data_IF_568913517370
#
_entry.id   IF_568913517370
#
_cell.length_a   1.000
_cell.length_b   1.000
_cell.length_c   1.000
_cell.angle_alpha   90.00
_cell.angle_beta   90.00
_cell.angle_gamma   90.00
#
_symmetry.space_group_name_H-M   'P 1'
#
loop_
_entity.id
_entity.type
_entity.pdbx_description
1 polymer ?
#
# COMPACT_ATOMS: atom_id res chain seq x y z
N UNK A 1 -21.26 -3.93 -3.70
CA UNK A 1 -20.30 -3.64 -4.53
C UNK A 1 -19.27 -5.05 -4.81
N UNK A 2 -18.74 -5.91 -3.98
CA UNK A 2 -18.19 -6.83 -4.52
C UNK A 2 -18.85 -7.98 -4.80
N UNK A 3 -20.26 -8.01 -3.94
CA UNK A 3 -21.21 -9.22 -3.96
C UNK A 3 -22.16 -8.64 -5.22
N UNK A 4 -21.84 -7.57 -5.92
CA UNK A 4 -22.61 -7.12 -7.28
C UNK A 4 -22.09 -7.64 -8.44
N UNK A 5 -20.46 -7.88 -7.96
CA UNK A 5 -19.40 -8.70 -9.17
C UNK A 5 -20.80 -9.57 -9.91
N UNK A 6 -20.31 -9.41 -11.63
CA UNK A 6 -20.89 -10.41 -12.52
C UNK A 6 -20.20 -12.01 -11.70
N UNK A 7 -21.16 -13.31 -11.95
CA UNK A 7 -20.89 -14.79 -11.48
C UNK A 7 -19.43 -15.32 -11.88
N UNK A 8 -18.92 -14.80 -13.48
CA UNK A 8 -17.84 -14.74 -13.63
C UNK A 8 -16.69 -14.16 -13.35
N UNK A 9 -16.84 -12.96 -12.56
CA UNK A 9 -16.07 -12.59 -11.94
C UNK A 9 -15.60 -12.72 -10.57
N UNK A 10 -16.56 -13.29 -9.88
CA UNK A 10 -16.21 -13.54 -8.59
C UNK A 10 -15.64 -14.56 -8.18
N UNK A 11 -15.24 -15.45 -8.96
CA UNK A 11 -13.88 -16.64 -9.23
C UNK A 11 -12.64 -16.04 -8.86
N UNK A 12 -12.47 -15.38 -9.88
CA UNK A 12 -11.34 -15.18 -9.50
C UNK A 12 -10.60 -14.25 -8.66
N UNK A 13 -9.12 -14.84 -8.29
CA UNK A 13 -8.67 -13.96 -7.22
C UNK A 13 -8.04 -12.58 -7.30
N UNK A 14 -8.77 -11.95 -6.23
CA UNK A 14 -8.65 -10.40 -6.57
C UNK A 14 -7.52 -9.86 -5.60
N UNK A 15 -6.67 -9.07 -5.71
CA UNK A 15 -5.71 -7.93 -4.62
C UNK A 15 -6.17 -6.74 -5.21
N UNK A 16 -6.88 -5.86 -3.71
CA UNK A 16 -7.21 -5.11 -3.36
C UNK A 16 -6.20 -4.00 -3.01
N UNK A 17 -5.78 -2.80 -3.60
CA UNK A 17 -5.08 -2.19 -3.53
C UNK A 17 -5.70 -0.59 -2.67
N UNK A 18 -5.87 -0.26 -1.35
CA UNK A 18 -6.74 0.91 -0.70
C UNK A 18 -5.23 2.20 -0.62
N UNK A 19 -6.20 3.16 -0.07
CA UNK A 19 -5.17 4.59 -0.14
C UNK A 19 -5.37 4.82 1.02
N UNK A 20 -4.00 5.67 2.19
CA UNK A 20 -4.11 6.34 3.12
C UNK A 20 -5.57 6.65 3.58
N UNK A 21 -6.60 7.05 3.23
CA UNK A 21 -7.90 7.36 3.51
C UNK A 21 -8.06 6.25 3.96
N UNK A 22 -8.57 5.24 3.13
CA UNK A 22 -9.56 4.24 3.96
C UNK A 22 -8.75 2.84 4.05
N UNK A 23 -7.30 3.02 4.10
CA UNK A 23 -6.68 1.90 5.06
C UNK A 23 -6.97 1.58 6.83
N UNK A 24 -7.38 0.87 7.23
CA UNK A 24 -7.15 0.17 8.63
C UNK A 24 -7.21 -1.22 8.71
N UNK A 25 -6.01 -1.65 10.28
CA UNK A 25 -5.82 -2.97 10.08
C UNK A 25 -7.27 -3.81 10.19
N UNK A 26 -8.12 -3.70 11.03
CA UNK A 26 -9.55 -4.24 10.45
C UNK A 26 -10.05 -4.29 9.68
N UNK A 27 -10.23 -3.35 8.51
CA UNK A 27 -10.79 -3.51 7.70
C UNK A 27 -9.54 -4.35 6.46
N UNK A 28 -7.84 -4.84 7.15
CA UNK A 28 -7.44 -5.48 6.06
C UNK A 28 -7.77 -7.18 6.50
N UNK A 29 -7.87 -7.61 8.15
CA UNK A 29 -8.31 -8.36 8.99
C UNK A 29 -9.98 -9.17 8.27
N UNK A 30 -10.77 -7.88 8.33
CA UNK A 30 -12.00 -8.61 7.46
C UNK A 30 -11.93 -8.58 5.90
N UNK A 31 -11.36 -7.97 4.84
CA UNK A 31 -11.20 -8.29 4.02
C UNK A 31 -10.76 -9.28 3.78
N UNK A 32 -9.46 -10.23 4.46
CA UNK A 32 -8.84 -11.45 4.13
C UNK A 32 -9.38 -12.92 4.58
N UNK A 33 -10.46 -12.47 5.54
CA UNK A 33 -11.41 -13.31 6.11
C UNK A 33 -12.36 -13.47 4.89
N UNK A 34 -12.79 -13.00 4.13
CA UNK A 34 -13.78 -12.97 3.06
C UNK A 34 -12.64 -13.50 1.58
N UNK A 35 -12.26 -14.17 2.16
CA UNK A 35 -10.48 -14.42 1.21
C UNK A 35 -10.14 -13.25 0.17
N UNK A 36 -10.33 -12.11 0.46
CA UNK A 36 -9.64 -11.05 -0.09
C UNK A 36 -7.82 -10.41 -0.41
N UNK A 37 -6.96 -10.72 -1.01
CA UNK A 37 -5.62 -10.12 -0.79
C UNK A 37 -6.15 -8.67 -0.74
N UNK A 38 -5.22 -8.05 0.19
CA UNK A 38 -5.26 -6.48 0.73
C UNK A 38 -3.95 -6.24 0.69
N UNK A 39 -3.78 -5.20 0.14
CA UNK A 39 -2.41 -4.26 0.38
C UNK A 39 -2.53 -2.47 0.62
N UNK A 40 -2.34 -1.83 1.65
CA UNK A 40 -3.06 -0.39 1.52
C UNK A 40 -1.94 0.32 2.54
N UNK A 41 -1.63 1.82 1.77
CA UNK A 41 -0.35 2.94 2.67
C UNK A 41 -1.59 3.12 3.73
N UNK A 42 -0.58 3.06 4.86
CA UNK A 42 -1.61 3.38 6.67
C UNK A 42 -1.06 4.81 6.92
N UNK A 43 -2.15 5.55 7.54
CA UNK A 43 -1.25 6.92 8.14
C UNK A 43 -1.13 6.08 10.05
N UNK A 44 0.01 6.37 10.45
CA UNK A 44 0.87 6.00 11.40
C UNK A 44 -0.39 6.03 12.63
N UNK A 45 -1.32 7.18 13.20
CA UNK A 45 -2.49 7.43 13.52
C UNK A 45 -2.97 6.66 13.89
N UNK A 46 -3.24 5.65 12.67
CA UNK A 46 -4.39 4.41 12.47
C UNK A 46 -3.35 2.96 12.97
N UNK A 47 -2.11 2.70 13.10
CA UNK A 47 -1.59 2.03 13.94
C UNK A 47 -2.21 1.41 14.90
N UNK A 48 -2.54 0.65 15.59
CA UNK A 48 -2.62 0.23 17.15
C UNK A 48 -1.22 0.65 18.20
N UNK A 49 -1.71 1.13 19.13
CA UNK A 49 -0.57 1.02 20.55
C UNK A 49 0.13 -0.09 20.60
N UNK A 50 -0.92 -0.98 20.77
CA UNK A 50 0.00 -2.49 21.03
C UNK A 50 0.41 -3.35 19.87
N UNK A 51 0.64 -2.21 18.63
CA UNK A 51 1.70 -3.47 17.20
C UNK A 51 3.05 -2.84 18.02
N UNK A 52 4.16 -3.92 18.18
CA UNK A 52 5.22 -3.74 18.76
C UNK A 52 6.11 -3.22 17.41
N UNK A 53 5.76 -1.97 17.04
CA UNK A 53 6.63 -1.22 16.15
C UNK A 53 7.39 0.17 16.90
N UNK A 54 8.64 0.67 16.19
CA UNK A 54 9.34 1.61 17.05
C UNK A 54 8.56 2.59 17.12
N UNK A 55 9.24 3.66 17.81
CA UNK A 55 8.53 4.82 18.28
C UNK A 55 8.97 5.99 17.26
N UNK A 56 8.01 6.95 16.78
CA UNK A 56 8.16 8.07 15.92
C UNK A 56 9.83 8.67 15.75
N UNK A 57 10.27 8.50 16.96
CA UNK A 57 11.32 9.67 17.39
C UNK A 57 12.47 8.10 16.64
N UNK A 58 12.56 6.67 17.14
CA UNK A 58 13.31 6.02 16.05
C UNK A 58 13.74 5.97 14.71
N UNK A 59 12.12 6.35 13.82
CA UNK A 59 11.93 5.88 12.74
C UNK A 59 12.30 7.32 11.90
N UNK A 60 12.39 8.16 12.28
CA UNK A 60 12.97 9.50 12.35
C UNK A 60 14.64 9.61 11.89
N UNK A 61 15.35 8.55 12.57
CA UNK A 61 16.75 8.73 12.92
C UNK A 61 17.36 7.24 11.89
N UNK A 62 16.39 6.76 11.28
CA UNK A 62 16.15 5.59 9.88
C UNK A 62 17.35 6.13 9.02
N UNK A 63 17.95 5.20 8.38
CA UNK A 63 18.67 5.56 7.51
C UNK A 63 17.99 5.89 6.30
N UNK A 64 18.50 6.53 4.98
CA UNK A 64 17.16 6.26 3.98
C UNK A 64 17.44 5.15 3.30
N UNK A 65 16.28 4.59 2.89
CA UNK A 65 16.39 2.77 2.30
C UNK A 65 16.01 1.94 3.12
N UNK A 66 16.44 2.34 5.00
CA UNK A 66 15.96 1.21 5.48
C UNK A 66 14.72 0.97 5.94
N UNK A 67 13.88 0.07 6.37
CA UNK A 67 12.85 -0.56 6.60
C UNK A 67 13.15 -1.15 7.91
N UNK A 68 11.47 -1.49 8.88
CA UNK A 68 11.09 -1.94 9.79
C UNK A 68 9.68 -2.82 9.40
N UNK A 69 10.08 -3.98 9.81
CA UNK A 69 8.23 -5.20 9.68
C UNK A 69 8.37 -5.53 11.05
N UNK A 70 6.74 -5.31 11.33
CA UNK A 70 6.04 -6.31 12.36
C UNK A 70 5.45 -6.92 11.38
N UNK A 71 5.21 -8.21 11.57
CA UNK A 71 3.90 -9.53 11.55
C UNK A 71 3.12 -9.32 12.92
N UNK A 72 1.64 -9.19 12.22
CA UNK A 72 0.68 -9.45 13.60
C UNK A 72 0.33 -10.99 13.34
N UNK A 73 0.81 -11.69 13.81
CA UNK A 73 0.30 -13.21 13.74
C UNK A 73 -0.93 -13.52 13.85
N UNK A 74 -1.50 -13.03 14.69
CA UNK A 74 -3.08 -13.47 14.69
C UNK A 74 -4.30 -13.14 13.55
N UNK A 75 -3.72 -11.94 13.01
CA UNK A 75 -4.46 -11.55 11.54
C UNK A 75 -3.67 -12.03 10.58
N UNK A 76 -2.32 -12.44 10.80
CA UNK A 76 -1.57 -12.38 9.61
C UNK A 76 -1.45 -10.97 8.72
N UNK A 77 -1.34 -9.83 9.02
CA UNK A 77 -1.01 -8.87 8.93
C UNK A 77 0.31 -8.61 8.65
N UNK A 78 1.35 -7.90 7.83
CA UNK A 78 2.38 -7.68 7.76
C UNK A 78 2.36 -6.18 7.40
N UNK A 79 3.02 -5.35 8.36
CA UNK A 79 3.29 -3.96 8.88
C UNK A 79 4.44 -3.79 8.13
N UNK A 80 4.74 -2.89 7.12
CA UNK A 80 6.07 -2.84 6.54
C UNK A 80 6.09 -0.90 6.59
N UNK A 81 7.17 -0.34 7.46
CA UNK A 81 7.76 0.88 6.85
C UNK A 81 8.99 0.80 6.86
N UNK A 82 8.96 1.84 5.75
CA UNK A 82 10.20 1.80 4.99
C UNK A 82 10.63 3.54 4.87
N UNK A 83 12.09 4.11 5.36
CA UNK A 83 12.24 5.47 5.20
C UNK A 83 12.60 6.22 4.01
N UNK A 84 11.76 6.86 3.50
CA UNK A 84 12.23 7.70 2.53
C UNK A 84 12.52 9.04 3.06
N UNK A 85 11.68 10.20 2.53
CA UNK A 85 12.28 11.50 2.82
C UNK A 85 11.14 11.47 4.42
N UNK A 86 9.59 11.00 3.92
CA UNK A 86 8.96 10.76 5.21
C UNK A 86 9.66 9.20 5.36
N UNK A 87 8.66 8.65 6.62
CA UNK A 87 8.43 7.31 6.58
C UNK A 87 6.83 7.03 6.08
N UNK A 88 7.42 6.11 4.97
CA UNK A 88 6.21 5.66 4.65
C UNK A 88 5.39 4.26 5.20
N UNK A 89 4.46 3.85 5.61
CA UNK A 89 4.05 2.81 6.72
C UNK A 89 2.89 2.36 5.47
N UNK A 90 3.20 0.95 4.92
CA UNK A 90 2.22 0.12 4.58
C UNK A 90 2.03 -1.32 5.18
N UNK A 91 0.98 -1.45 5.25
CA UNK A 91 -0.22 -2.71 5.29
C UNK A 91 -0.23 -3.83 3.75
N UNK A 92 0.01 -4.86 4.58
CA UNK A 92 -0.47 -6.17 3.28
C UNK A 92 -0.73 -7.58 4.06
N UNK A 93 -1.52 -8.11 3.32
CA UNK A 93 -1.76 -9.53 4.08
C UNK A 93 -1.65 -10.75 2.88
N UNK A 94 -1.12 -10.49 1.62
CA UNK A 94 -0.45 -10.63 0.89
C UNK A 94 0.89 -10.75 0.36
N UNK A 95 1.68 -9.51 0.62
CA UNK A 95 2.75 -9.58 0.22
C UNK A 95 3.85 -9.62 1.46
N UNK A 96 5.07 -10.11 1.62
CA UNK A 96 5.83 -10.41 2.09
C UNK A 96 7.42 -8.94 1.82
N UNK A 97 8.23 -8.55 2.53
CA UNK A 97 9.55 -7.64 1.97
C UNK A 97 9.89 -8.39 0.87
N UNK A 98 10.31 -9.83 1.17
CA UNK A 98 11.45 -10.77 0.28
C UNK A 98 10.50 -10.80 -0.85
N UNK A 99 11.08 -10.53 -2.47
CA UNK A 99 12.50 -10.19 -2.67
C UNK A 99 11.96 -8.65 -2.59
N UNK A 100 13.67 -8.26 -2.23
CA UNK A 100 13.84 -6.74 -2.01
C UNK A 100 14.02 -6.15 -3.14
N UNK A 101 13.65 -5.07 -3.90
CA UNK A 101 13.21 -4.34 -5.25
C UNK A 101 14.59 -3.31 -4.12
N UNK A 102 15.63 -2.90 -5.62
CA UNK A 102 15.84 -1.52 -5.65
C UNK A 102 15.14 -0.67 -6.16
N UNK A 103 15.23 0.55 -5.86
CA UNK A 103 14.72 2.08 -6.16
C UNK A 103 15.96 3.17 -5.76
N UNK A 104 15.93 3.72 -7.29
CA UNK A 104 16.60 5.42 -7.09
C UNK A 104 15.59 6.34 -6.24
N UNK A 105 16.39 7.00 -5.59
CA UNK A 105 15.68 7.49 -4.74
C UNK A 105 16.57 9.44 -4.61
N UNK A 106 15.95 10.51 -4.57
CA UNK A 106 16.28 11.86 -4.10
C UNK A 106 16.77 11.65 -2.59
N UNK A 107 17.63 11.93 -2.61
CA UNK A 107 18.13 11.93 -1.05
C UNK A 107 18.51 13.91 -0.89
N UNK A 108 17.45 14.33 -0.06
CA UNK A 108 17.70 15.66 0.46
C UNK A 108 19.06 15.97 1.23
N UNK A 109 19.24 15.03 2.07
CA UNK A 109 20.64 15.23 2.67
C UNK A 109 21.73 14.95 2.03
N UNK A 110 21.64 14.32 0.67
CA UNK A 110 23.30 13.99 0.10
C UNK A 110 23.20 14.44 -1.24
N UNK A 111 21.75 15.46 -1.81
CA UNK A 111 21.19 16.10 -2.84
C UNK A 111 22.22 15.39 -3.92
N UNK A 112 21.74 14.08 -3.43
CA UNK A 112 21.66 12.84 -4.84
C UNK A 112 21.01 11.88 -5.27
N UNK A 113 21.00 11.53 -6.32
CA UNK A 113 20.06 10.20 -6.60
C UNK A 113 20.89 8.72 -5.94
N UNK A 114 20.36 8.17 -4.67
CA UNK A 114 21.04 7.18 -4.04
C UNK A 114 20.30 6.04 -4.58
N UNK A 115 20.57 4.64 -4.91
CA UNK A 115 19.84 3.56 -4.77
C UNK A 115 19.82 2.44 -3.53
N UNK A 116 18.43 2.31 -3.55
CA UNK A 116 18.17 1.94 -2.15
C UNK A 116 17.70 0.71 -2.32
N UNK A 117 17.62 0.25 -0.91
CA UNK A 117 16.50 -0.98 -0.91
C UNK A 117 14.88 -1.18 -0.34
N UNK A 118 13.93 -1.80 -1.09
CA UNK A 118 12.81 -1.50 -1.22
C UNK A 118 12.07 -2.82 -1.19
N UNK A 119 11.24 -2.49 -0.04
CA UNK A 119 10.12 -4.17 0.29
C UNK A 119 9.49 -4.03 -0.90
N UNK A 120 9.05 -5.34 -1.30
CA UNK A 120 7.98 -5.85 -2.10
C UNK A 120 6.76 -5.36 -2.42
N UNK A 121 5.99 -5.54 -1.11
CA UNK A 121 4.93 -5.05 -0.64
C UNK A 121 4.74 -3.19 -1.39
N UNK A 122 6.11 -2.32 -0.50
CA UNK A 122 5.80 -0.96 -1.08
C UNK A 122 5.90 -0.81 -2.62
N UNK A 123 6.96 -1.81 -3.26
CA UNK A 123 7.24 -1.64 -4.56
C UNK A 123 5.76 -2.05 -5.74
N UNK A 124 5.10 -3.37 -5.47
CA UNK A 124 4.00 -3.58 -6.04
C UNK A 124 2.89 -2.49 -5.60
N UNK A 125 2.49 -1.77 -4.15
CA UNK A 125 1.98 -0.96 -4.17
C UNK A 125 2.24 -0.09 -5.39
N UNK A 126 3.29 0.96 -5.00
CA UNK A 126 3.64 2.06 -6.09
C UNK A 126 2.95 1.35 -7.03
N UNK A 127 3.02 0.55 -7.80
CA UNK A 127 2.86 -0.28 -9.61
C UNK A 127 1.69 -0.03 -9.34
N UNK A 128 0.86 -0.49 -9.14
CA UNK A 128 -0.72 -0.49 -8.60
C UNK A 128 -1.20 0.98 -8.95
N UNK A 129 -1.01 1.41 -7.82
CA UNK A 129 -1.36 2.89 -7.45
C UNK A 129 -1.30 3.92 -8.89
N UNK A 130 0.20 3.80 -9.42
CA UNK A 130 0.59 4.16 -10.21
C UNK A 130 -0.16 4.41 -11.84
N UNK A 131 -0.56 2.99 -12.29
CA UNK A 131 -1.98 2.21 -13.03
C UNK A 131 -3.15 3.03 -12.40
N UNK A 132 -3.33 3.53 -11.46
CA UNK A 132 -4.91 4.22 -11.49
C UNK A 132 -4.63 5.37 -12.06
N UNK A 133 -3.65 5.92 -11.03
CA UNK A 133 -3.35 7.52 -11.75
C UNK A 133 -3.33 7.92 -13.10
N UNK A 134 -2.48 6.89 -13.50
CA UNK A 134 -2.01 7.34 -15.08
C UNK A 134 -3.66 6.92 -15.95
N UNK A 135 -4.75 6.31 -15.26
CA UNK A 135 -6.12 6.34 -15.93
C UNK A 135 -6.81 7.45 -15.69
N UNK A 136 -7.06 7.92 -14.09
CA UNK A 136 -7.39 8.82 -14.33
C UNK A 136 -6.72 10.16 -14.93
N UNK A 137 -5.92 10.11 -15.15
CA UNK A 137 -5.17 11.24 -16.00
C UNK A 137 -6.10 10.93 -17.85
N UNK A 138 -5.97 9.53 -18.15
CA UNK A 138 -6.21 9.69 -19.78
C UNK A 138 -7.66 9.72 -19.44
N UNK A 139 -8.26 9.45 -18.52
CA UNK A 139 -9.96 9.99 -18.14
C UNK A 139 -10.09 11.28 -18.57
N UNK A 140 -8.96 12.14 -17.48
CA UNK A 140 -9.28 13.23 -17.04
C UNK A 140 -8.87 14.48 -18.91
N UNK A 141 -8.13 13.48 -20.01
CA UNK A 141 -7.11 13.83 -21.22
C UNK A 141 -8.46 13.57 -22.18
N UNK A 142 -9.49 12.77 -22.28
CA UNK A 142 -11.18 12.61 -22.52
C UNK A 142 -11.57 13.95 -22.88
N UNK A 143 -11.80 13.92 -24.15
CA UNK A 143 -12.73 15.93 -24.96
C UNK A 143 -14.30 15.50 -24.03
N UNK A 144 -14.80 14.18 -24.02
CA UNK A 144 -15.83 14.06 -22.92
C UNK A 144 -15.95 13.74 -21.77
N UNK A 145 -16.66 13.92 -20.80
CA UNK A 145 -16.67 13.49 -19.38
C UNK A 145 -17.45 11.79 -19.59
N UNK A 146 -16.39 10.82 -19.82
CA UNK A 146 -16.49 9.41 -19.82
C UNK A 146 -16.16 8.97 -18.72
N UNK A 147 -17.09 8.24 -18.04
CA UNK A 147 -17.53 7.62 -16.99
C UNK A 147 -17.12 6.46 -17.47
N UNK A 148 -15.57 6.18 -17.58
CA UNK A 148 -15.14 4.67 -17.54
C UNK A 148 -15.01 3.62 -16.24
N UNK A 149 -15.88 3.02 -16.36
CA UNK A 149 -16.13 1.76 -15.03
C UNK A 149 -14.99 0.52 -15.61
N UNK A 150 -14.01 0.98 -14.33
CA UNK A 150 -13.22 0.33 -14.28
C UNK A 150 -13.37 0.21 -12.94
N UNK A 151 -13.26 -1.14 -12.68
CA UNK A 151 -13.42 -1.90 -11.38
C UNK A 151 -11.89 -1.56 -10.10
N UNK A 152 -11.89 -0.58 -10.26
CA UNK A 152 -10.49 -0.25 -9.27
C UNK A 152 -11.95 0.48 -7.99
N UNK A 153 -11.48 -0.38 -7.15
CA UNK A 153 -12.35 0.18 -5.72
C UNK A 153 -12.16 1.21 -5.06
N UNK A 154 -13.08 2.40 -5.87
CA UNK A 154 -12.61 3.60 -4.93
C UNK A 154 -13.54 3.44 -4.38
N UNK A 155 -13.55 3.50 -2.97
CA UNK A 155 -14.29 4.55 -1.69
C UNK A 155 -14.59 5.35 -1.95
N UNK A 156 -15.54 6.20 -2.45
CA UNK A 156 -16.17 7.47 -2.03
C UNK A 156 -16.46 7.88 -1.46
N UNK A 157 -16.41 8.71 0.14
CA UNK A 157 -17.36 9.26 1.05
C UNK A 157 -17.04 10.50 0.98
#
# INVERSE_FOLDING_TARGET
>A
MLNELPDTKKDLQYSLYFDNLFTSLHLLSNLKALGYGVTGAIRNNRVPKNCPSPSRAIMKKMARGEYIHTLDKTNGILLDRWAENNIVSMASTIYGISPLGKVKLYSQAQKKNIQVPRPLAIGTYNSSMGQTELMDENISRLPFGVKVVVESVHLVS
#
